data_IF_274378714673
#
_entry.id   IF_274378714673
#
_cell.length_a   1.000
_cell.length_b   1.000
_cell.length_c   1.000
_cell.angle_alpha   90.00
_cell.angle_beta   90.00
_cell.angle_gamma   90.00
#
_symmetry.space_group_name_H-M   'P 1'
#
loop_
_entity.id
_entity.type
_entity.pdbx_description
1 polymer ?
#
# COMPACT_ATOMS: atom_id res chain seq x y z
N UNK A 1 -8.83 32.85 -4.39
CA UNK A 1 -8.36 31.97 -5.32
C UNK A 1 -7.96 32.82 -6.19
N UNK A 2 -6.84 33.76 -6.90
CA UNK A 2 -6.64 34.46 -8.13
C UNK A 2 -7.27 33.61 -9.37
N UNK A 3 -7.88 33.65 -10.18
CA UNK A 3 -8.17 33.12 -11.64
C UNK A 3 -7.48 33.87 -12.40
N UNK A 4 -6.55 33.02 -13.16
CA UNK A 4 -5.81 33.45 -14.20
C UNK A 4 -6.82 34.22 -15.36
N UNK A 5 -5.41 35.13 -15.72
CA UNK A 5 -6.22 36.09 -17.01
C UNK A 5 -6.74 35.41 -18.26
N UNK A 6 -7.46 35.99 -18.84
CA UNK A 6 -7.52 34.99 -20.11
C UNK A 6 -6.57 35.28 -21.38
N UNK A 7 -5.85 35.66 -20.93
CA UNK A 7 -4.61 36.28 -22.14
C UNK A 7 -3.38 34.90 -21.29
N UNK A 8 -3.39 34.85 -20.00
CA UNK A 8 -2.78 33.36 -19.55
C UNK A 8 -3.06 32.26 -19.89
N UNK A 9 -4.38 32.37 -19.67
CA UNK A 9 -4.86 30.79 -20.46
C UNK A 9 -4.46 30.77 -21.93
N UNK A 10 -4.77 31.69 -23.07
CA UNK A 10 -4.28 31.81 -24.06
C UNK A 10 -3.68 31.27 -24.02
N UNK A 11 -2.21 31.77 -23.43
CA UNK A 11 -0.87 31.69 -23.75
C UNK A 11 -0.47 30.33 -23.17
N UNK A 12 -1.20 29.37 -22.50
CA UNK A 12 -0.95 28.20 -21.33
C UNK A 12 -1.98 26.90 -23.16
N UNK A 13 -2.59 27.46 -23.35
CA UNK A 13 -3.37 26.68 -24.36
C UNK A 13 -2.38 26.65 -25.85
N UNK A 14 -2.02 27.64 -26.04
CA UNK A 14 -1.26 27.78 -27.36
C UNK A 14 0.69 27.24 -26.84
N UNK A 15 0.86 26.49 -25.77
CA UNK A 15 2.13 25.67 -25.57
C UNK A 15 1.70 24.54 -25.72
N UNK A 16 2.81 24.25 -26.74
CA UNK A 16 2.90 22.39 -27.51
C UNK A 16 3.08 21.83 -26.43
N UNK A 17 2.62 20.42 -26.47
CA UNK A 17 2.83 19.84 -25.43
C UNK A 17 4.11 18.89 -25.50
N UNK A 18 4.75 18.47 -26.82
CA UNK A 18 5.89 18.13 -27.70
C UNK A 18 7.30 18.99 -27.34
N UNK A 19 7.43 19.58 -26.80
CA UNK A 19 8.20 20.61 -25.73
C UNK A 19 8.44 19.76 -24.92
N UNK A 20 7.58 19.14 -24.07
CA UNK A 20 8.27 18.45 -22.62
C UNK A 20 9.08 17.32 -22.39
N UNK A 21 10.24 17.45 -21.51
CA UNK A 21 11.11 16.32 -21.73
C UNK A 21 10.69 15.32 -20.61
N UNK A 22 10.48 14.11 -21.21
CA UNK A 22 10.19 13.00 -19.90
C UNK A 22 11.83 12.24 -20.02
N UNK A 23 12.51 12.49 -20.45
CA UNK A 23 13.96 11.77 -20.00
C UNK A 23 14.42 11.52 -18.52
N UNK A 24 14.02 12.88 -17.57
CA UNK A 24 14.25 12.40 -16.13
C UNK A 24 13.03 11.88 -15.43
N UNK A 25 12.34 10.95 -15.99
CA UNK A 25 10.89 10.34 -15.26
C UNK A 25 11.41 8.54 -15.80
N UNK A 26 12.08 8.41 -14.35
CA UNK A 26 12.16 7.27 -14.27
C UNK A 26 11.07 5.76 -15.08
N UNK A 27 11.07 5.04 -15.88
CA UNK A 27 10.59 3.67 -15.89
C UNK A 27 9.70 3.10 -14.87
N UNK A 28 8.11 3.50 -15.42
CA UNK A 28 7.04 3.40 -14.44
C UNK A 28 6.33 1.99 -14.76
N UNK A 29 7.13 0.82 -15.44
CA UNK A 29 6.73 -0.16 -16.16
C UNK A 29 6.28 -1.55 -14.94
N UNK A 30 6.82 -1.27 -14.08
CA UNK A 30 7.01 -2.18 -12.39
C UNK A 30 6.81 -1.06 -11.06
N UNK A 31 6.64 -0.15 -11.59
CA UNK A 31 5.65 0.34 -9.96
C UNK A 31 4.01 0.05 -9.99
N UNK A 32 3.53 -0.29 -8.84
CA UNK A 32 2.06 -0.43 -8.01
C UNK A 32 1.80 1.65 -7.74
N UNK A 33 1.66 2.03 -9.21
CA UNK A 33 1.54 3.76 -9.07
C UNK A 33 0.19 3.94 -8.16
N UNK A 34 -0.26 4.97 -7.78
CA UNK A 34 -1.06 5.49 -7.16
C UNK A 34 -2.61 4.64 -7.60
N UNK A 35 -3.08 4.14 -6.84
CA UNK A 35 -4.35 3.38 -7.26
C UNK A 35 -5.38 4.60 -7.16
N UNK A 36 -6.54 4.45 -7.36
CA UNK A 36 -7.55 5.35 -7.34
C UNK A 36 -8.46 4.37 -6.35
N UNK A 37 -8.50 5.58 -5.31
CA UNK A 37 -9.62 4.68 -3.89
C UNK A 37 -11.05 4.90 -4.81
N UNK A 38 -11.92 5.07 -5.71
CA UNK A 38 -12.72 4.94 -6.33
C UNK A 38 -12.87 5.03 -7.92
N UNK A 39 -12.70 3.76 -8.27
CA UNK A 39 -12.01 3.54 -9.90
C UNK A 39 -13.67 3.88 -10.26
N UNK A 40 -15.01 3.48 -9.57
CA UNK A 40 -16.66 3.75 -10.37
C UNK A 40 -16.74 5.45 -10.46
N UNK A 41 -15.69 6.33 -9.91
CA UNK A 41 -16.46 7.69 -9.54
C UNK A 41 -16.02 8.51 -11.36
N UNK A 42 -17.03 9.23 -11.18
CA UNK A 42 -16.69 9.75 -12.94
C UNK A 42 -16.62 11.23 -12.13
N UNK A 43 -16.58 12.01 -13.41
CA UNK A 43 -16.93 14.03 -13.19
C UNK A 43 -17.96 14.22 -12.33
N UNK A 44 -18.96 13.77 -12.51
CA UNK A 44 -20.30 14.21 -11.70
C UNK A 44 -20.20 13.51 -10.80
N UNK A 45 -19.66 12.50 -9.75
CA UNK A 45 -19.85 12.09 -8.68
C UNK A 45 -19.04 12.52 -7.76
N UNK A 46 -20.41 13.53 -6.82
CA UNK A 46 -20.26 14.35 -5.43
C UNK A 46 -19.51 13.13 -4.63
N UNK A 47 -17.83 13.11 -4.08
CA UNK A 47 -17.56 12.13 -3.56
C UNK A 47 -18.07 12.54 -1.79
N UNK A 48 -19.00 11.45 -1.22
CA UNK A 48 -19.57 11.71 -0.04
C UNK A 48 -18.56 11.69 1.04
N UNK A 49 -18.60 11.96 2.40
CA UNK A 49 -18.18 11.78 3.68
C UNK A 49 -18.33 9.93 3.86
N UNK A 50 -19.48 9.80 3.58
CA UNK A 50 -19.44 8.31 3.71
C UNK A 50 -18.53 7.31 2.57
N UNK A 51 -18.25 7.55 1.24
CA UNK A 51 -17.53 6.94 0.26
C UNK A 51 -16.17 7.52 0.87
N UNK A 52 -15.84 8.69 1.29
CA UNK A 52 -14.70 8.84 2.50
C UNK A 52 -14.15 7.78 2.92
N UNK A 53 -15.06 7.90 4.04
CA UNK A 53 -14.53 6.98 5.46
C UNK A 53 -14.67 4.95 4.76
N UNK A 54 -15.39 4.73 3.86
CA UNK A 54 -15.58 3.31 3.30
C UNK A 54 -14.49 2.79 2.91
N UNK A 55 -13.47 4.08 1.82
CA UNK A 55 -12.40 3.98 1.26
C UNK A 55 -11.32 3.86 1.73
N UNK A 56 -11.25 4.82 2.99
CA UNK A 56 -10.46 4.84 4.02
C UNK A 56 -10.40 3.72 4.98
N UNK A 57 -11.25 2.71 5.12
CA UNK A 57 -11.45 1.60 6.05
C UNK A 57 -11.10 0.58 5.46
N UNK A 58 -11.02 0.65 4.16
CA UNK A 58 -10.96 0.00 3.11
C UNK A 58 -9.19 -0.46 2.88
N UNK A 59 -8.51 0.80 2.04
CA UNK A 59 -7.33 1.06 2.81
C UNK A 59 -6.35 0.29 3.58
N UNK A 60 -7.10 0.78 5.07
CA UNK A 60 -6.71 0.45 6.76
C UNK A 60 -6.85 -1.43 6.47
N UNK A 61 -8.05 -1.80 6.46
CA UNK A 61 -8.44 -3.31 6.57
C UNK A 61 -7.48 -4.27 5.11
N UNK A 62 -7.15 -3.74 4.04
CA UNK A 62 -6.15 -4.59 3.05
C UNK A 62 -4.92 -4.44 3.22
N UNK A 63 -4.41 -4.03 4.10
CA UNK A 63 -2.88 -3.70 4.68
C UNK A 63 -2.33 -4.65 5.87
N UNK A 64 -3.73 -5.22 6.61
CA UNK A 64 -3.08 -5.93 8.06
C UNK A 64 -3.58 -7.61 7.60
N UNK A 65 -3.33 -8.66 7.54
CA UNK A 65 -3.64 -10.01 7.72
C UNK A 65 -4.05 -9.89 8.85
N UNK A 66 -5.67 -10.80 9.47
CA UNK A 66 -6.66 -10.48 10.60
C UNK A 66 -5.17 -11.17 11.36
N UNK A 67 -4.45 -10.44 12.81
CA UNK A 67 -3.54 -11.49 13.08
C UNK A 67 -4.17 -11.50 14.58
N UNK A 68 -4.86 -12.54 14.81
CA UNK A 68 -5.24 -13.18 15.44
C UNK A 68 -4.22 -13.22 16.95
N UNK A 69 -4.92 -12.16 18.04
CA UNK A 69 -4.08 -11.78 19.27
C UNK A 69 -3.99 -13.11 20.35
N UNK A 70 -3.02 -13.90 20.33
CA UNK A 70 -2.91 -15.27 20.87
C UNK A 70 -1.71 -14.77 22.08
N UNK A 71 -1.89 -15.69 23.19
CA UNK A 71 -0.76 -15.32 24.83
C UNK A 71 -0.23 -16.94 24.01
N UNK A 72 0.76 -16.88 23.92
CA UNK A 72 1.78 -18.28 23.52
C UNK A 72 2.74 -17.78 24.55
N UNK A 73 3.06 -19.12 24.89
CA UNK A 73 4.77 -19.28 25.99
C UNK A 73 5.45 -19.35 24.99
N UNK A 74 7.12 -19.14 24.51
CA UNK A 74 8.27 -19.59 24.06
C UNK A 74 9.23 -19.71 24.92
N UNK A 75 10.08 -20.51 24.93
CA UNK A 75 11.62 -20.78 25.35
C UNK A 75 11.90 -19.15 25.67
N UNK A 76 12.66 -18.98 26.43
CA UNK A 76 13.44 -17.61 27.12
C UNK A 76 14.72 -17.80 25.81
N UNK A 77 15.40 -18.81 25.59
CA UNK A 77 16.48 -19.32 24.45
C UNK A 77 15.56 -18.92 22.83
N UNK A 78 14.97 -19.17 22.48
CA UNK A 78 13.81 -18.44 21.46
C UNK A 78 13.76 -17.05 21.64
N UNK A 79 13.21 -16.22 22.31
CA UNK A 79 13.10 -15.12 22.51
C UNK A 79 14.18 -14.44 22.55
N UNK A 80 15.37 -14.76 23.52
CA UNK A 80 16.59 -14.11 23.34
C UNK A 80 17.11 -13.83 21.85
N UNK A 81 17.38 -15.05 21.32
CA UNK A 81 17.78 -15.09 20.01
C UNK A 81 17.17 -13.79 18.98
N UNK A 82 15.67 -14.37 18.73
CA UNK A 82 15.08 -13.23 17.83
C UNK A 82 15.06 -12.10 18.44
N UNK A 83 15.52 -11.50 19.41
CA UNK A 83 16.03 -9.70 20.23
C UNK A 83 16.67 -9.82 20.05
N UNK A 84 17.81 -10.00 19.85
CA UNK A 84 19.05 -10.18 19.76
C UNK A 84 19.04 -10.04 17.60
N UNK A 85 18.87 -10.33 17.13
CA UNK A 85 18.70 -10.17 15.52
C UNK A 85 18.04 -9.31 15.02
N UNK A 86 16.86 -8.69 15.58
CA UNK A 86 15.46 -7.94 15.05
C UNK A 86 15.06 -7.03 16.28
N UNK A 87 14.97 -5.88 15.80
CA UNK A 87 13.77 -5.28 16.86
C UNK A 87 12.28 -5.43 16.58
N UNK A 88 11.82 -5.84 15.63
CA UNK A 88 10.41 -6.79 15.01
C UNK A 88 10.65 -8.51 15.13
N UNK A 89 10.96 -8.31 16.62
CA UNK A 89 11.07 -10.17 16.82
C UNK A 89 10.15 -10.96 16.56
N UNK A 90 8.95 -10.10 17.38
CA UNK A 90 7.63 -10.96 16.85
C UNK A 90 7.20 -11.50 15.44
N UNK A 91 7.73 -10.43 14.59
CA UNK A 91 6.48 -10.68 12.97
C UNK A 91 8.07 -11.67 12.57
N UNK A 92 8.96 -11.55 13.22
CA UNK A 92 10.21 -12.64 12.51
C UNK A 92 9.58 -14.23 13.38
N UNK A 93 9.61 -14.51 14.31
CA UNK A 93 8.74 -15.53 14.99
C UNK A 93 7.54 -15.81 14.36
N UNK A 94 6.94 -14.91 13.75
CA UNK A 94 5.60 -15.19 13.38
C UNK A 94 5.66 -15.62 11.46
N UNK A 95 6.90 -15.23 10.80
CA UNK A 95 7.22 -15.23 9.40
C UNK A 95 8.03 -17.36 9.74
N UNK A 96 8.94 -17.96 10.65
CA UNK A 96 9.42 -18.51 10.62
C UNK A 96 8.12 -19.53 11.15
N UNK A 97 7.12 -19.47 12.05
CA UNK A 97 5.77 -20.38 12.70
C UNK A 97 5.24 -20.18 11.04
N UNK A 98 4.82 -19.59 10.12
CA UNK A 98 4.17 -19.45 8.77
C UNK A 98 4.97 -20.55 7.93
N UNK A 99 6.35 -20.54 7.67
CA UNK A 99 7.20 -21.21 6.92
C UNK A 99 6.93 -22.67 7.50
N UNK A 100 6.99 -23.39 8.70
CA UNK A 100 7.10 -24.25 9.23
C UNK A 100 5.53 -24.72 9.04
N UNK A 101 4.39 -24.30 9.16
CA UNK A 101 2.99 -24.63 8.85
C UNK A 101 2.79 -24.65 6.85
N UNK A 102 3.73 -24.00 6.34
CA UNK A 102 3.76 -24.32 4.92
C UNK A 102 4.41 -25.70 4.38
N UNK A 103 5.54 -26.00 5.26
CA UNK A 103 6.10 -27.02 5.18
C UNK A 103 5.37 -28.49 5.34
N UNK A 104 4.66 -28.22 6.86
CA UNK A 104 3.74 -29.25 7.46
C UNK A 104 2.66 -29.61 6.49
N UNK A 105 2.06 -28.87 5.92
CA UNK A 105 0.97 -28.80 4.83
C UNK A 105 1.10 -29.65 3.89
N UNK A 106 2.41 -29.21 2.95
CA UNK A 106 3.04 -29.73 1.93
C UNK A 106 3.32 -31.33 2.40
N UNK A 107 3.68 -31.80 3.05
CA UNK A 107 4.36 -32.74 3.53
C UNK A 107 3.41 -33.85 4.32
N UNK A 108 2.22 -33.90 4.81
CA UNK A 108 1.19 -34.30 5.54
C UNK A 108 -0.25 -33.73 4.29
N UNK A 109 -0.59 -33.01 3.77
CA UNK A 109 -1.30 -32.76 2.28
C UNK A 109 -1.21 -33.98 1.56
N UNK A 110 -1.07 -35.05 1.68
CA UNK A 110 -1.69 -36.09 0.75
C UNK A 110 -2.90 -36.72 1.18
#
# INVERSE_FOLDING_TARGET
MAKMTNEQLKKLAEMSNESIDYSDIPDMSKTKGWERLYPEANENTIITDKMMFDALTKVLESNNPDKIPVTLKLDPKIVAFFKQHSKKYQTKINDVLLEFVNQYEKSHGH
#
